data_IF_991364827962
#
_entry.id   IF_991364827962
#
_cell.length_a   1.000
_cell.length_b   1.000
_cell.length_c   1.000
_cell.angle_alpha   90.00
_cell.angle_beta   90.00
_cell.angle_gamma   90.00
#
_symmetry.space_group_name_H-M   'P 1'
#
loop_
_entity.id
_entity.type
_entity.pdbx_description
1 polymer ?
#
# COMPACT_ATOMS: atom_id res chain seq x y z
N UNK A 1 11.06 5.85 5.76
CA UNK A 1 11.47 4.67 6.35
C UNK A 1 10.33 4.09 7.62
N UNK A 2 9.10 4.63 8.13
CA UNK A 2 7.89 4.40 8.73
C UNK A 2 7.30 3.19 8.26
N UNK A 3 6.99 3.18 7.03
CA UNK A 3 6.35 2.47 6.10
C UNK A 3 6.63 0.94 5.92
N UNK A 4 8.15 1.06 5.95
CA UNK A 4 8.68 -0.06 5.79
C UNK A 4 9.14 -0.74 7.41
N UNK A 5 9.40 -0.18 7.93
CA UNK A 5 8.90 -0.87 9.64
C UNK A 5 7.71 -1.07 10.24
N UNK A 6 6.47 -0.60 9.31
CA UNK A 6 5.67 -1.15 9.82
C UNK A 6 5.26 -2.41 8.69
N UNK A 7 5.15 -2.32 7.63
CA UNK A 7 4.97 -3.86 6.97
C UNK A 7 6.10 -5.02 7.36
N UNK A 8 7.41 -4.62 8.34
CA UNK A 8 8.39 -5.97 8.52
C UNK A 8 7.68 -5.99 10.23
N UNK A 9 6.50 -4.91 10.87
CA UNK A 9 5.73 -5.11 11.85
C UNK A 9 4.84 -6.17 11.42
N UNK A 10 3.90 -5.59 10.58
CA UNK A 10 2.74 -6.47 10.17
C UNK A 10 3.41 -8.13 9.87
N UNK A 11 4.32 -8.13 8.52
CA UNK A 11 5.16 -9.72 8.56
C UNK A 11 5.41 -10.34 9.77
N UNK A 12 5.62 -9.75 10.88
CA UNK A 12 6.12 -10.68 11.86
C UNK A 12 5.04 -11.10 12.95
N UNK A 13 4.15 -9.54 12.83
CA UNK A 13 2.43 -10.35 13.83
C UNK A 13 1.93 -11.35 12.61
N UNK A 14 2.24 -11.09 11.30
CA UNK A 14 1.19 -12.32 10.42
C UNK A 14 1.81 -13.55 10.92
N UNK A 15 3.29 -14.15 10.96
CA UNK A 15 3.70 -14.87 11.50
C UNK A 15 3.71 -15.67 12.55
N UNK A 16 3.32 -14.42 13.77
CA UNK A 16 3.05 -14.61 15.32
C UNK A 16 1.70 -15.71 14.73
N UNK A 17 0.98 -14.70 14.32
CA UNK A 17 -0.87 -15.07 14.40
C UNK A 17 -0.85 -16.78 13.14
N UNK A 18 0.06 -16.69 12.57
CA UNK A 18 0.32 -18.02 11.79
C UNK A 18 0.74 -19.26 12.84
N UNK A 19 1.36 -19.16 13.90
CA UNK A 19 2.20 -20.23 14.44
C UNK A 19 0.76 -19.82 15.77
N UNK A 20 0.10 -19.14 16.31
CA UNK A 20 -0.87 -19.11 17.04
C UNK A 20 -2.63 -20.21 16.31
N UNK A 21 -2.67 -20.12 15.41
CA UNK A 21 -3.77 -20.65 14.37
C UNK A 21 -3.12 -22.16 14.22
N UNK A 22 -1.54 -22.81 14.04
CA UNK A 22 -1.33 -23.81 14.02
C UNK A 22 -0.87 -24.47 15.28
N UNK A 23 -1.04 -23.95 16.25
CA UNK A 23 -0.71 -24.66 17.59
C UNK A 23 -2.09 -24.95 18.27
N UNK A 24 -3.38 -24.13 17.69
CA UNK A 24 -4.80 -24.41 17.78
C UNK A 24 -5.40 -25.76 17.18
N UNK A 25 -4.99 -25.33 15.99
CA UNK A 25 -5.26 -26.92 15.44
C UNK A 25 -4.34 -28.18 15.36
N UNK A 26 -3.21 -27.99 15.72
CA UNK A 26 -2.36 -29.11 16.16
C UNK A 26 -3.66 -29.68 18.01
N UNK A 27 -3.78 -29.07 18.41
CA UNK A 27 -4.13 -29.05 20.05
C UNK A 27 -5.89 -30.14 19.56
N UNK A 28 -6.35 -29.60 18.95
CA UNK A 28 -7.68 -30.15 18.22
C UNK A 28 -7.18 -31.28 17.28
N UNK A 29 -6.57 -31.41 16.75
CA UNK A 29 -5.67 -32.46 16.05
C UNK A 29 -5.39 -34.01 17.66
N UNK A 30 -4.85 -33.48 18.05
CA UNK A 30 -4.50 -34.18 19.30
C UNK A 30 -5.36 -35.03 20.74
N UNK A 31 -6.17 -34.57 20.58
CA UNK A 31 -7.90 -34.44 21.13
C UNK A 31 -8.78 -35.18 20.41
N UNK A 32 -8.73 -35.34 19.11
CA UNK A 32 -9.45 -36.13 17.87
C UNK A 32 -9.01 -37.66 18.04
N UNK A 33 -10.06 -37.96 16.75
CA UNK A 33 -9.43 -39.36 16.74
C UNK A 33 -8.65 -38.84 15.26
N UNK A 34 -8.00 -40.19 14.60
CA UNK A 34 -7.09 -39.85 13.58
C UNK A 34 -7.51 -39.62 12.35
N UNK A 35 -7.56 -38.16 11.64
CA UNK A 35 -7.69 -37.77 10.23
C UNK A 35 -9.00 -36.61 10.84
N UNK A 36 -9.06 -36.91 12.14
CA UNK A 36 -10.46 -35.71 12.49
C UNK A 36 -10.34 -34.17 11.74
N UNK A 37 -9.38 -33.23 11.90
CA UNK A 37 -9.20 -32.54 11.17
C UNK A 37 -9.27 -33.14 9.46
N UNK A 38 -10.41 -31.73 8.48
CA UNK A 38 -10.36 -31.87 7.26
C UNK A 38 -8.96 -31.43 6.79
N UNK A 39 -8.08 -30.33 7.22
CA UNK A 39 -6.53 -29.89 6.62
C UNK A 39 -5.50 -29.68 7.67
N UNK A 40 -4.87 -29.72 7.03
CA UNK A 40 -3.33 -30.22 7.78
C UNK A 40 -3.42 -29.18 8.78
N UNK A 41 -2.57 -28.76 10.25
CA UNK A 41 -2.43 -27.43 10.87
C UNK A 41 -1.76 -26.82 10.62
N UNK A 42 -1.12 -26.90 9.24
CA UNK A 42 -0.28 -25.41 8.32
C UNK A 42 -1.30 -24.65 7.86
N UNK A 43 -2.36 -25.08 7.25
CA UNK A 43 -3.60 -24.57 6.50
C UNK A 43 -4.17 -23.73 7.34
N UNK A 44 -4.68 -24.23 8.37
CA UNK A 44 -5.39 -23.23 9.56
C UNK A 44 -4.38 -21.64 10.07
N UNK A 45 -3.32 -22.38 10.29
CA UNK A 45 -2.19 -21.24 10.79
C UNK A 45 -2.47 -20.24 9.62
N UNK A 46 -2.01 -20.50 8.09
CA UNK A 46 -1.79 -19.95 6.99
C UNK A 46 -3.68 -19.30 6.31
N UNK A 47 -4.34 -19.24 6.81
CA UNK A 47 -5.63 -19.14 7.34
C UNK A 47 -5.73 -18.08 7.74
N UNK A 48 -4.98 -17.81 8.94
CA UNK A 48 -5.31 -16.84 10.22
C UNK A 48 -4.07 -15.71 10.10
N UNK A 49 -3.08 -16.11 8.87
CA UNK A 49 -2.14 -14.98 9.07
C UNK A 49 -2.70 -14.39 7.80
N UNK A 50 -3.01 -14.96 6.97
CA UNK A 50 -3.74 -14.12 5.55
C UNK A 50 -4.76 -13.18 5.95
N UNK A 51 -5.68 -13.41 7.25
CA UNK A 51 -6.52 -12.60 7.09
C UNK A 51 -5.98 -11.70 8.09
N UNK A 52 -5.21 -11.79 9.31
CA UNK A 52 -4.88 -10.92 10.12
C UNK A 52 -3.74 -9.89 9.02
N UNK A 53 -2.88 -10.33 8.23
CA UNK A 53 -1.83 -9.56 7.81
C UNK A 53 -1.95 -9.20 6.06
N UNK A 54 -2.72 -10.15 5.47
CA UNK A 54 -3.03 -9.38 4.20
C UNK A 54 -3.91 -8.00 3.92
N UNK A 55 -5.24 -7.66 4.37
CA UNK A 55 -6.10 -6.94 4.40
C UNK A 55 -5.61 -5.40 5.17
N UNK A 56 -4.53 -5.78 6.42
CA UNK A 56 -3.62 -4.47 7.22
C UNK A 56 -2.56 -4.35 6.49
N UNK A 57 -1.97 -5.06 5.94
CA UNK A 57 -0.59 -4.71 4.48
C UNK A 57 -1.40 -4.06 3.79
N UNK A 58 -2.34 -4.45 2.77
CA UNK A 58 -3.49 -3.71 1.93
C UNK A 58 -3.23 -2.08 2.27
N UNK A 59 -4.23 -1.73 3.05
CA UNK A 59 -3.92 -0.64 4.01
C UNK A 59 -3.11 0.65 3.77
N UNK A 60 -1.91 -0.30 4.88
CA UNK A 60 -0.48 0.84 4.52
C UNK A 60 -0.04 0.77 3.39
N UNK A 61 0.41 -0.50 2.20
CA UNK A 61 0.09 -0.23 0.76
C UNK A 61 -0.28 0.73 0.18
N UNK A 62 -1.69 1.31 -0.05
CA UNK A 62 -2.22 2.18 -0.66
C UNK A 62 -2.29 3.74 -0.18
N UNK A 63 -1.86 3.66 1.32
CA UNK A 63 -1.31 4.87 1.80
C UNK A 63 -0.49 5.41 1.70
N UNK A 64 0.67 4.09 1.22
CA UNK A 64 2.12 4.40 1.02
C UNK A 64 2.12 5.07 -0.68
N UNK A 65 1.37 4.15 -1.62
CA UNK A 65 1.33 4.64 -2.84
C UNK A 65 0.46 6.00 -3.25
N UNK A 66 -0.49 6.06 -2.14
CA UNK A 66 -1.40 7.01 -2.65
C UNK A 66 -1.50 8.44 -1.64
N UNK A 67 -0.56 8.34 -0.84
CA UNK A 67 -0.92 9.46 1.05
C UNK A 67 -0.50 10.71 0.02
N UNK A 68 1.28 10.84 -0.85
CA UNK A 68 1.50 12.21 -1.23
C UNK A 68 0.61 12.65 -2.25
N UNK A 69 0.20 11.60 -3.11
CA UNK A 69 -1.52 12.33 -3.87
C UNK A 69 -2.12 12.85 -3.33
N UNK A 70 -2.54 11.89 -2.09
CA UNK A 70 -3.54 13.12 -1.62
C UNK A 70 -3.25 14.26 -0.83
N UNK A 71 -1.92 13.88 -0.20
CA UNK A 71 -1.85 15.17 0.52
C UNK A 71 -1.27 16.29 -0.44
N UNK A 72 -0.99 15.90 -1.50
CA UNK A 72 -0.77 17.78 -2.93
C UNK A 72 -2.31 17.81 -2.98
N UNK A 73 -3.21 16.86 -3.29
CA UNK A 73 -4.87 17.36 -3.67
C UNK A 73 -5.28 17.99 -2.48
N UNK A 74 -4.88 17.88 -1.14
CA UNK A 74 -5.64 18.90 -0.20
C UNK A 74 -5.04 19.64 0.44
N UNK A 75 -3.28 19.72 -0.04
CA UNK A 75 -2.80 21.35 0.20
C UNK A 75 -3.45 21.98 -0.66
N UNK A 76 -3.18 21.51 -1.73
CA UNK A 76 -3.81 22.84 -3.03
C UNK A 76 -5.40 23.26 -2.93
N UNK A 77 -6.48 22.22 -2.09
CA UNK A 77 -7.53 22.79 -2.00
C UNK A 77 -7.98 23.94 -1.76
N UNK A 78 -7.17 24.37 -0.87
CA UNK A 78 -7.22 26.18 -0.16
C UNK A 78 -5.95 26.39 -0.42
N UNK A 79 -5.48 27.20 -1.41
CA UNK A 79 -4.41 28.33 -2.02
C UNK A 79 -4.91 29.88 -1.20
N UNK A 80 -3.59 30.39 -0.52
CA UNK A 80 -3.39 31.51 0.23
C UNK A 80 -3.96 32.49 -1.03
N UNK A 81 -4.47 33.32 -0.71
CA UNK A 81 -5.01 35.04 -1.77
C UNK A 81 -3.38 35.21 -2.42
N UNK A 82 -2.12 35.43 -1.84
CA UNK A 82 -0.87 35.69 -2.38
C UNK A 82 -0.24 34.53 -3.35
N UNK A 83 -0.72 33.45 -2.69
CA UNK A 83 -0.66 32.49 -4.05
C UNK A 83 -1.26 32.23 -5.27
N UNK A 84 -2.72 32.13 -5.13
CA UNK A 84 -3.38 32.49 -6.35
C UNK A 84 -3.00 33.59 -7.29
N UNK A 85 -2.37 34.84 -7.13
CA UNK A 85 -2.09 36.16 -8.10
C UNK A 85 -1.05 35.27 -8.70
N UNK A 86 -0.05 33.75 -8.18
CA UNK A 86 0.97 33.27 -8.97
C UNK A 86 0.50 32.80 -9.86
N UNK A 87 1.36 32.68 -11.32
CA UNK A 87 0.56 32.19 -12.60
C UNK A 87 0.58 29.89 -11.93
N UNK A 88 0.25 29.64 -12.83
CA UNK A 88 -0.31 27.99 -12.48
C UNK A 88 1.10 27.86 -12.45
N UNK A 89 2.08 27.97 -12.77
CA UNK A 89 3.51 27.34 -12.89
C UNK A 89 4.52 27.59 -11.59
N UNK A 90 4.23 29.30 -10.96
CA UNK A 90 4.47 29.84 -9.89
C UNK A 90 3.72 29.16 -8.43
N UNK A 91 2.75 28.73 -9.03
CA UNK A 91 1.74 27.99 -7.75
C UNK A 91 2.26 26.73 -7.43
N UNK A 92 2.42 25.85 -8.68
CA UNK A 92 2.78 24.66 -8.25
C UNK A 92 4.56 24.23 -7.48
N UNK A 93 5.71 25.19 -8.41
CA UNK A 93 6.68 25.25 -7.25
C UNK A 93 6.48 25.52 -6.31
N UNK A 94 5.29 26.79 -5.73
CA UNK A 94 5.19 27.33 -4.02
C UNK A 94 4.44 25.80 -3.76
N UNK A 95 3.80 24.69 -3.89
CA UNK A 95 2.99 23.98 -3.40
C UNK A 95 4.34 22.85 -3.29
N UNK A 96 5.18 22.70 -4.24
CA UNK A 96 6.38 21.64 -4.10
C UNK A 96 7.71 21.94 -3.07
N UNK A 97 7.52 23.27 -2.77
CA UNK A 97 8.40 23.79 -1.99
C UNK A 97 7.95 23.69 -0.59
N UNK A 98 6.69 23.72 -0.30
CA UNK A 98 6.20 23.85 1.07
C UNK A 98 6.12 22.30 1.44
N UNK A 99 6.03 21.49 0.38
CA UNK A 99 6.57 20.24 0.89
C UNK A 99 7.47 19.66 1.31
N UNK A 100 8.36 20.17 -0.10
CA UNK A 100 10.13 19.88 0.52
C UNK A 100 10.48 20.44 1.76
N UNK A 101 10.07 21.62 2.51
CA UNK A 101 10.27 22.02 3.64
C UNK A 101 9.54 21.11 4.55
N UNK A 102 8.13 20.37 4.27
CA UNK A 102 7.87 19.88 5.50
C UNK A 102 8.44 18.15 5.58
N UNK A 103 8.80 17.47 4.27
CA UNK A 103 9.56 16.73 4.50
C UNK A 103 11.32 16.88 4.49
N UNK A 104 11.97 17.82 4.89
CA UNK A 104 12.86 18.23 5.31
C UNK A 104 14.07 18.00 3.61
N UNK A 105 13.26 17.77 2.70
CA UNK A 105 14.05 17.69 1.48
C UNK A 105 14.33 19.24 0.98
N UNK A 106 14.97 19.46 -0.53
CA UNK A 106 15.63 20.09 -0.95
C UNK A 106 14.90 20.78 -1.49
N UNK A 107 14.39 22.42 -1.09
CA UNK A 107 13.06 22.75 -1.63
C UNK A 107 14.24 23.74 -2.86
N UNK A 108 13.32 24.46 -3.91
CA UNK A 108 13.66 25.50 -4.90
C UNK A 108 14.48 26.65 -4.17
N UNK A 109 15.18 27.18 -5.32
CA UNK A 109 16.09 28.63 -4.51
C UNK A 109 14.95 29.66 -4.76
N UNK A 110 13.75 29.50 -4.89
CA UNK A 110 12.97 30.57 -4.93
C UNK A 110 12.59 31.34 -3.24
N UNK A 111 13.10 32.67 -3.84
CA UNK A 111 12.94 33.71 -2.32
C UNK A 111 11.44 33.96 -2.47
N UNK A 112 10.64 33.92 -1.24
CA UNK A 112 9.45 34.01 -1.12
C UNK A 112 9.91 35.27 0.26
N UNK A 113 8.96 36.49 -0.20
CA UNK A 113 9.28 38.15 0.52
C UNK A 113 7.89 37.86 0.90
N UNK A 114 7.03 38.96 2.04
CA UNK A 114 6.21 39.51 2.70
C UNK A 114 5.20 38.56 3.01
N UNK A 115 4.44 38.75 2.16
CA UNK A 115 3.13 37.54 2.24
C UNK A 115 2.85 35.93 1.96
N UNK A 116 3.81 35.86 0.89
CA UNK A 116 4.63 34.41 0.61
C UNK A 116 5.50 33.89 1.31
N UNK A 117 6.14 34.88 2.65
CA UNK A 117 6.95 34.18 3.46
C UNK A 117 5.71 33.53 4.68
N UNK A 118 5.17 34.30 5.28
CA UNK A 118 4.76 33.37 5.85
C UNK A 118 3.41 32.22 5.42
N UNK A 119 2.92 32.44 4.27
CA UNK A 119 2.07 32.08 3.59
C UNK A 119 2.94 30.47 3.49
N UNK A 120 3.98 30.52 2.95
CA UNK A 120 5.13 28.96 2.50
C UNK A 120 5.34 28.54 4.01
N UNK A 121 5.47 28.58 4.87
CA UNK A 121 5.69 28.65 6.67
C UNK A 121 4.23 27.77 6.66
N UNK A 122 2.80 28.80 6.89
CA UNK A 122 2.25 28.07 6.89
C UNK A 122 1.61 26.46 6.46
N UNK A 123 1.80 26.67 4.65
CA UNK A 123 1.41 25.28 4.21
C UNK A 123 2.89 24.42 4.55
N UNK A 124 3.55 24.39 4.53
CA UNK A 124 4.66 23.79 5.22
C UNK A 124 4.20 23.44 6.60
N UNK A 125 3.70 24.08 7.68
CA UNK A 125 3.22 23.01 8.44
C UNK A 125 1.68 21.90 7.94
N UNK A 126 0.86 22.86 7.87
CA UNK A 126 -0.20 22.15 7.53
C UNK A 126 0.12 20.58 6.25
N UNK A 127 1.33 20.69 5.34
CA UNK A 127 1.54 19.30 4.89
C UNK A 127 2.11 18.23 5.67
N UNK A 128 3.58 19.09 6.75
CA UNK A 128 3.82 18.22 7.85
C UNK A 128 2.28 17.23 8.48
N UNK A 129 1.81 17.75 9.14
CA UNK A 129 0.61 17.56 9.68
C UNK A 129 -0.41 16.89 8.88
N UNK A 130 -1.12 16.73 7.71
CA UNK A 130 -0.91 16.05 6.61
C UNK A 130 -0.44 14.47 6.65
N UNK A 131 0.68 14.80 5.85
CA UNK A 131 1.81 13.15 5.93
C UNK A 131 1.18 12.76 6.80
N UNK A 132 1.51 13.74 8.56
CA UNK A 132 1.37 12.96 9.59
C UNK A 132 0.35 11.90 10.07
N UNK A 133 -1.54 12.70 9.39
CA UNK A 133 -2.17 12.46 9.79
C UNK A 133 -2.75 10.70 8.58
N UNK A 134 -2.06 11.11 7.28
CA UNK A 134 -1.87 10.08 6.58
C UNK A 134 -1.12 8.66 6.88
N UNK A 135 -0.02 9.22 7.22
CA UNK A 135 0.78 8.46 8.16
C UNK A 135 0.67 7.71 8.97
N UNK A 136 0.14 7.94 10.35
CA UNK A 136 -0.01 7.69 11.42
C UNK A 136 -1.73 6.74 11.58
N UNK A 137 -2.55 7.65 10.25
CA UNK A 137 -4.16 6.93 10.57
C UNK A 137 -3.78 5.82 9.88
N UNK A 138 -2.92 5.56 8.55
CA UNK A 138 -3.22 4.33 8.03
C UNK A 138 -2.29 3.00 8.49
N UNK A 139 -1.28 3.33 9.66
CA UNK A 139 -0.84 2.50 10.91
C UNK A 139 -1.65 2.31 11.46
N UNK A 140 -2.33 2.91 12.15
CA UNK A 140 -3.73 2.84 13.36
C UNK A 140 -5.00 2.00 12.69
N UNK A 141 -5.24 1.98 11.28
CA UNK A 141 -6.21 1.28 10.53
C UNK A 141 -5.39 -0.37 10.10
N UNK A 142 -4.06 0.22 9.85
CA UNK A 142 -3.75 -0.94 10.01
C UNK A 142 -3.88 -2.02 11.27
N UNK A 143 -2.90 -1.59 11.85
CA UNK A 143 -3.11 -2.26 13.80
C UNK A 143 -4.51 -3.21 13.24
N UNK A 144 -5.85 -2.08 13.87
CA UNK A 144 -6.97 -2.52 14.12
C UNK A 144 -7.52 -3.47 12.85
N UNK A 145 -7.24 -3.28 11.72
CA UNK A 145 -7.86 -4.57 10.79
C UNK A 145 -7.02 -5.98 10.76
N UNK A 146 -5.83 -5.70 11.78
CA UNK A 146 -4.78 -6.78 11.74
C UNK A 146 -5.48 -7.93 12.40
N UNK A 147 -5.71 -6.75 13.79
CA UNK A 147 -6.46 -7.47 15.58
C UNK A 147 -7.69 -7.86 14.81
N UNK A 148 -8.24 -7.29 14.04
CA UNK A 148 -10.07 -7.56 13.37
C UNK A 148 -10.33 -9.08 12.59
N UNK A 149 -8.79 -9.09 11.59
CA UNK A 149 -8.85 -10.07 10.95
C UNK A 149 -8.29 -11.56 12.10
N UNK A 150 -7.53 -11.32 12.77
CA UNK A 150 -6.69 -12.42 13.75
C UNK A 150 -8.56 -12.71 14.72
N UNK A 151 -9.22 -12.00 15.11
CA UNK A 151 -10.80 -11.78 15.93
C UNK A 151 -11.54 -12.27 15.14
N UNK A 152 -11.38 -12.38 13.86
CA UNK A 152 -12.58 -13.35 12.93
C UNK A 152 -12.26 -14.42 12.51
N UNK A 153 -10.61 -14.69 12.25
CA UNK A 153 -10.09 -16.29 11.45
C UNK A 153 -10.17 -16.91 12.99
N UNK A 154 -9.17 -16.67 14.14
CA UNK A 154 -8.96 -17.38 14.80
C UNK A 154 -10.25 -18.43 15.63
N UNK A 155 -11.43 -18.05 15.80
CA UNK A 155 -12.01 -18.52 16.03
C UNK A 155 -13.08 -19.66 14.95
N UNK A 156 -12.58 -19.69 13.99
CA UNK A 156 -13.14 -20.38 12.41
C UNK A 156 -12.62 -21.74 12.59
N UNK A 157 -11.38 -21.91 13.34
CA UNK A 157 -10.21 -23.25 13.63
C UNK A 157 -11.08 -24.27 14.37
N UNK A 158 -12.00 -24.87 13.45
CA UNK A 158 -12.82 -25.96 13.60
C UNK A 158 -12.21 -27.22 12.91
N UNK A 159 -12.74 -28.47 13.34
CA UNK A 159 -12.15 -30.02 12.73
C UNK A 159 -12.91 -30.10 11.53
N UNK A 160 -13.75 -29.65 11.11
CA UNK A 160 -15.02 -29.68 9.95
C UNK A 160 -14.44 -28.18 8.96
N UNK A 161 -13.78 -26.93 8.92
CA UNK A 161 -13.13 -25.90 8.27
C UNK A 161 -12.14 -26.75 7.30
N UNK A 162 -12.72 -25.82 6.13
CA UNK A 162 -11.93 -26.33 4.85
C UNK A 162 -11.14 -25.24 4.92
N UNK A 163 -10.01 -25.32 5.09
CA UNK A 163 -8.61 -23.95 5.70
C UNK A 163 -8.24 -23.86 4.37
N UNK A 164 -7.85 -25.20 3.72
CA UNK A 164 -6.87 -25.69 2.37
C UNK A 164 -7.75 -24.76 1.17
N UNK A 165 -8.49 -24.97 1.12
CA UNK A 165 -9.38 -24.32 -0.31
C UNK A 165 -9.77 -22.27 -0.15
N UNK A 166 -9.57 -22.22 1.64
CA UNK A 166 -9.68 -21.15 1.16
C UNK A 166 -7.71 -20.24 0.98
N UNK A 167 -6.86 -20.94 1.56
CA UNK A 167 -5.48 -20.86 1.61
C UNK A 167 -5.18 -20.91 0.00
N UNK A 168 -5.41 -21.63 -1.04
CA UNK A 168 -5.50 -22.38 -2.36
C UNK A 168 -5.62 -21.08 -2.94
N UNK A 169 -7.45 -21.20 -2.88
CA UNK A 169 -7.97 -19.67 -3.57
C UNK A 169 -7.13 -17.93 -2.96
N UNK A 170 -6.16 -17.59 -2.18
CA UNK A 170 -6.18 -16.86 -1.80
C UNK A 170 -4.32 -16.46 -3.03
N UNK A 171 -3.65 -18.03 -2.76
CA UNK A 171 -2.63 -18.42 -3.90
C UNK A 171 -3.07 -18.26 -5.37
N UNK A 172 -4.15 -18.70 -5.60
CA UNK A 172 -4.48 -18.86 -6.93
C UNK A 172 -4.97 -17.61 -7.65
N UNK A 173 -5.62 -16.38 -6.35
CA UNK A 173 -5.84 -15.25 -6.68
C UNK A 173 -4.31 -14.26 -6.74
N UNK A 174 -3.61 -14.47 -6.25
CA UNK A 174 -2.07 -14.11 -6.66
C UNK A 174 -1.61 -14.26 -7.69
N UNK A 175 -1.91 -15.51 -7.96
CA UNK A 175 -1.08 -15.98 -9.65
C UNK A 175 -1.55 -15.34 -10.71
N UNK A 176 -2.78 -15.29 -10.38
CA UNK A 176 -3.88 -14.72 -11.63
C UNK A 176 -3.26 -13.42 -11.96
N UNK A 177 -3.15 -12.56 -11.11
CA UNK A 177 -2.42 -11.25 -10.62
C UNK A 177 -1.39 -10.89 -11.47
N UNK A 178 -0.30 -12.17 -10.70
CA UNK A 178 0.98 -12.06 -11.41
C UNK A 178 0.93 -12.34 -12.86
N UNK A 179 0.53 -13.30 -13.72
CA UNK A 179 0.07 -13.69 -14.57
C UNK A 179 -0.54 -12.87 -15.61
N UNK A 180 -1.64 -11.85 -14.95
CA UNK A 180 -2.42 -10.66 -16.19
C UNK A 180 -1.02 -9.97 -16.16
N UNK A 181 -0.45 -9.25 -15.45
CA UNK A 181 0.67 -8.24 -14.96
C UNK A 181 2.10 -8.89 -16.20
N UNK A 182 2.22 -9.92 -16.27
CA UNK A 182 3.67 -10.45 -17.14
C UNK A 182 3.07 -10.45 -18.64
N UNK A 183 1.48 -10.92 -18.72
CA UNK A 183 1.17 -10.71 -20.23
C UNK A 183 0.80 -9.27 -20.91
N UNK A 184 0.27 -8.61 -19.94
CA UNK A 184 0.10 -7.03 -20.51
C UNK A 184 1.84 -6.74 -20.31
N UNK A 185 2.52 -6.83 -19.56
CA UNK A 185 4.36 -6.30 -19.77
C UNK A 185 4.41 -6.62 -21.09
N UNK A 186 4.53 -7.89 -21.20
CA UNK A 186 4.98 -8.43 -22.88
C UNK A 186 4.26 -8.08 -24.10
N UNK A 187 2.96 -7.87 -23.61
CA UNK A 187 2.63 -6.82 -25.25
C UNK A 187 2.66 -5.71 -24.94
N UNK A 188 2.97 -5.07 -24.01
CA UNK A 188 3.02 -3.80 -23.77
C UNK A 188 4.50 -3.21 -24.40
N UNK A 189 5.54 -4.51 -24.03
CA UNK A 189 7.18 -4.33 -24.72
C UNK A 189 6.77 -4.48 -26.04
N UNK A 190 6.09 -5.62 -26.77
CA UNK A 190 5.83 -5.99 -28.12
C UNK A 190 5.35 -4.74 -28.98
N UNK A 191 4.12 -4.17 -28.34
CA UNK A 191 3.29 -3.21 -28.81
C UNK A 191 4.16 -1.87 -29.08
N UNK A 192 5.16 -1.36 -28.19
CA UNK A 192 5.90 -0.38 -28.31
C UNK A 192 6.98 -0.35 -29.34
N UNK A 193 7.30 -1.50 -28.99
CA UNK A 193 8.70 -2.28 -30.40
C UNK A 193 8.01 -1.95 -32.18
N UNK A 194 6.63 -2.68 -32.24
CA UNK A 194 5.71 -2.91 -33.37
C UNK A 194 5.56 -1.17 -33.43
N UNK A 195 4.86 -0.48 -32.70
CA UNK A 195 4.87 1.06 -32.74
C UNK A 195 5.85 1.98 -33.54
N UNK A 196 7.32 1.54 -33.01
CA UNK A 196 8.05 2.46 -33.17
C UNK A 196 8.31 2.07 -34.29
N UNK A 197 9.04 0.87 -34.66
CA UNK A 197 8.83 0.08 -35.86
C UNK A 197 7.74 0.44 -37.06
N UNK A 198 6.86 0.89 -37.02
CA UNK A 198 5.86 1.24 -37.68
C UNK A 198 6.29 2.99 -38.32
N UNK A 199 6.37 4.02 -37.75
CA UNK A 199 6.45 4.93 -37.67
C UNK A 199 8.15 5.08 -38.35
N UNK A 200 9.57 4.00 -37.83
CA UNK A 200 10.64 4.61 -38.74
C UNK A 200 10.46 4.05 -40.13
N UNK A 201 9.39 3.18 -40.59
CA UNK A 201 9.04 2.88 -42.14
C UNK A 201 8.58 3.77 -42.96
N UNK A 202 7.79 4.77 -42.19
CA UNK A 202 7.25 5.82 -42.09
C UNK A 202 7.94 6.61 -42.85
N UNK A 203 8.89 7.03 -42.19
CA UNK A 203 10.28 8.12 -42.44
C UNK A 203 11.27 7.93 -43.12
N UNK A 204 11.57 6.52 -43.15
CA UNK A 204 12.20 5.80 -43.85
C UNK A 204 11.87 4.26 -44.77
N UNK A 205 11.22 5.10 -45.66
CA UNK A 205 10.60 4.08 -46.78
C UNK A 205 12.15 2.65 -47.22
N UNK A 206 11.40 1.43 -46.77
CA UNK A 206 12.16 0.28 -47.62
C UNK A 206 12.28 0.25 -49.15
N UNK A 207 12.92 0.84 -49.46
CA UNK A 207 12.98 0.89 -51.09
C UNK A 207 12.18 2.14 -51.87
#
# INVERSE_FOLDING_TARGET
MLTWTALLALFLFSGATYAFGRRKAQALAATGKPGALHSLPGYHGGYVALWAGLPAALIVLIAAVFGGRMEAALLRADPPAAVQALTAHGQAVFFDDARAMAHGTQASETIYEGDLETAIQDKAIQARRLEQLIQYGALAAGVVVGLAGLAIAYPRISPTFRARNRVEGWIAVLFIACAVTAILTTVGIVGSLVWESWRFFQSVPPL
#
